data_IF_986446585151
#
_entry.id   IF_986446585151
#
_cell.length_a   1.000
_cell.length_b   1.000
_cell.length_c   1.000
_cell.angle_alpha   90.00
_cell.angle_beta   90.00
_cell.angle_gamma   90.00
#
_symmetry.space_group_name_H-M   'P 1'
#
loop_
_entity.id
_entity.type
_entity.pdbx_description
1 polymer ?
#
# COMPACT_ATOMS: atom_id res chain seq x y z
N UNK A 1 11.79 -0.96 3.50
CA UNK A 1 12.85 -0.31 2.26
C UNK A 1 12.43 -1.57 1.18
N UNK A 2 11.75 -1.36 -0.26
CA UNK A 2 11.92 -2.13 -1.15
C UNK A 2 13.12 -2.07 -1.90
N UNK A 3 14.45 -3.36 -1.77
CA UNK A 3 15.30 -3.30 -2.30
C UNK A 3 15.38 -4.42 -3.74
N UNK A 4 16.29 -3.65 -4.52
CA UNK A 4 16.57 -4.63 -5.67
C UNK A 4 16.54 -6.20 -5.29
N UNK A 5 17.54 -6.17 -4.33
CA UNK A 5 17.59 -7.79 -3.88
C UNK A 5 15.88 -8.61 -3.42
N UNK A 6 15.18 -7.32 -3.10
CA UNK A 6 13.67 -7.77 -2.65
C UNK A 6 13.22 -8.30 -3.96
N UNK A 7 13.47 -7.21 -5.12
CA UNK A 7 12.33 -7.63 -6.46
C UNK A 7 13.05 -8.71 -7.11
N UNK A 8 14.17 -8.97 -7.02
CA UNK A 8 15.34 -10.36 -7.20
C UNK A 8 14.50 -11.55 -6.93
N UNK A 9 14.21 -11.17 -5.59
CA UNK A 9 13.51 -12.68 -4.99
C UNK A 9 12.55 -12.92 -5.29
N UNK A 10 11.60 -11.71 -5.59
CA UNK A 10 10.07 -11.80 -6.09
C UNK A 10 10.53 -12.81 -7.11
N UNK A 11 10.91 -12.28 -8.21
CA UNK A 11 11.43 -12.73 -9.36
C UNK A 11 12.06 -13.85 -9.88
N UNK A 12 12.60 -14.48 -8.25
CA UNK A 12 13.92 -15.78 -8.61
C UNK A 12 12.42 -16.97 -8.29
N UNK A 13 10.87 -16.72 -7.67
CA UNK A 13 10.17 -17.50 -7.25
C UNK A 13 10.25 -18.53 -6.40
N UNK A 14 10.82 -18.09 -5.32
CA UNK A 14 11.56 -19.35 -4.20
C UNK A 14 10.64 -19.34 -3.36
N UNK A 15 9.52 -18.62 -2.81
CA UNK A 15 8.65 -18.28 -2.12
C UNK A 15 7.31 -18.67 -2.49
N UNK A 16 6.15 -19.22 -1.81
CA UNK A 16 4.77 -19.16 -2.09
C UNK A 16 4.05 -17.96 -1.59
N UNK A 17 4.81 -17.43 -0.81
CA UNK A 17 3.78 -15.63 -0.07
C UNK A 17 5.16 -15.03 0.13
N UNK A 18 4.78 -13.79 -0.30
CA UNK A 18 5.46 -12.59 0.12
C UNK A 18 4.54 -11.55 0.63
N UNK A 19 5.05 -11.00 1.39
CA UNK A 19 4.76 -9.76 2.11
C UNK A 19 5.48 -8.16 2.39
N UNK A 20 4.38 -7.51 1.79
CA UNK A 20 5.43 -6.17 1.83
C UNK A 20 4.14 -5.34 3.01
N UNK A 21 5.65 -4.73 3.69
CA UNK A 21 5.12 -3.91 4.92
C UNK A 21 5.20 -2.77 4.36
N UNK A 22 4.63 -1.54 4.31
CA UNK A 22 5.42 0.03 4.22
C UNK A 22 4.40 0.73 5.26
N UNK A 23 5.45 1.08 6.34
CA UNK A 23 5.38 1.33 7.65
C UNK A 23 5.62 2.89 7.87
N UNK A 24 6.12 3.41 6.59
CA UNK A 24 6.64 5.13 6.59
C UNK A 24 5.42 6.00 6.44
N UNK A 25 4.18 5.68 5.78
CA UNK A 25 2.70 6.45 5.98
C UNK A 25 2.40 6.60 7.04
N UNK A 26 2.33 5.08 7.83
CA UNK A 26 1.78 5.51 9.11
C UNK A 26 2.90 6.21 9.85
N UNK A 27 4.27 6.02 9.85
CA UNK A 27 4.67 7.15 10.12
C UNK A 27 4.74 8.95 10.08
N UNK A 28 4.68 8.68 8.91
CA UNK A 28 4.61 10.23 8.01
C UNK A 28 2.56 10.61 9.49
N UNK A 29 2.30 9.67 9.32
CA UNK A 29 0.63 10.23 9.80
C UNK A 29 0.80 10.45 10.94
N UNK A 30 1.53 9.71 11.76
CA UNK A 30 1.75 9.82 13.28
C UNK A 30 2.80 11.43 13.96
N UNK A 31 3.42 11.67 13.23
CA UNK A 31 4.34 12.92 13.03
C UNK A 31 3.33 14.19 12.73
N UNK A 32 3.07 14.02 12.07
CA UNK A 32 2.12 14.87 10.99
C UNK A 32 0.74 15.45 10.59
N UNK A 33 0.37 14.11 10.63
CA UNK A 33 -1.46 14.20 10.47
C UNK A 33 -1.07 13.96 9.03
N UNK A 34 -2.27 13.81 8.79
CA UNK A 34 -2.79 13.76 6.95
C UNK A 34 -3.35 14.93 6.49
N UNK A 35 -4.42 15.74 7.42
CA UNK A 35 -4.97 17.09 6.45
C UNK A 35 -4.09 18.30 6.45
N UNK A 36 -4.51 19.11 5.60
CA UNK A 36 -4.09 20.03 5.25
C UNK A 36 -3.66 20.98 6.49
N UNK A 37 -4.37 20.97 7.10
CA UNK A 37 -3.81 21.47 8.85
C UNK A 37 -3.17 21.00 9.64
N UNK A 38 -2.75 19.91 9.24
CA UNK A 38 -1.31 19.31 10.39
C UNK A 38 -0.38 19.30 9.10
N UNK A 39 -0.55 18.59 7.79
CA UNK A 39 0.39 18.03 6.46
C UNK A 39 0.96 19.71 5.98
N UNK A 40 1.15 20.60 6.54
CA UNK A 40 1.62 21.73 5.31
C UNK A 40 2.66 21.62 4.34
N UNK A 41 3.80 20.24 4.92
CA UNK A 41 4.65 19.70 3.98
C UNK A 41 4.91 19.25 3.33
N UNK A 42 3.23 18.05 3.14
CA UNK A 42 2.63 16.84 2.33
C UNK A 42 4.05 15.93 2.69
N UNK A 43 4.28 15.92 3.68
CA UNK A 43 5.75 14.68 4.11
C UNK A 43 4.72 13.40 3.97
N UNK A 44 3.56 13.67 4.67
CA UNK A 44 2.61 12.20 4.20
C UNK A 44 1.94 11.82 3.19
N UNK A 45 1.96 12.77 2.06
CA UNK A 45 1.98 12.73 0.62
C UNK A 45 2.62 12.20 0.30
N UNK A 46 3.56 12.64 0.40
CA UNK A 46 5.17 12.26 -0.04
C UNK A 46 5.40 10.57 -0.06
N UNK A 47 5.34 10.33 1.36
CA UNK A 47 5.20 8.85 1.59
C UNK A 47 3.83 7.74 0.94
N UNK A 48 3.15 8.70 0.99
CA UNK A 48 1.79 7.73 0.19
C UNK A 48 2.43 7.72 -1.34
N UNK A 49 3.04 8.53 -1.82
CA UNK A 49 4.24 8.59 -3.30
C UNK A 49 4.92 7.67 -3.32
N UNK A 50 5.74 7.95 -2.81
CA UNK A 50 7.02 6.59 -2.79
C UNK A 50 6.79 5.19 -2.42
N UNK A 51 5.57 5.27 -1.89
CA UNK A 51 4.89 3.58 -1.67
C UNK A 51 4.31 2.93 -2.56
N UNK A 52 3.48 4.06 -2.84
CA UNK A 52 2.45 4.01 -4.53
C UNK A 52 3.69 3.34 -5.67
N UNK A 53 5.08 4.22 -6.03
CA UNK A 53 6.04 3.56 -6.79
C UNK A 53 6.56 2.01 -6.19
N UNK A 54 6.34 1.88 -4.74
CA UNK A 54 7.24 0.03 -4.77
C UNK A 54 6.02 -0.32 -4.83
N UNK A 55 4.90 -0.44 -4.84
CA UNK A 55 3.99 -1.02 -5.32
C UNK A 55 3.65 -1.49 -6.86
N UNK A 56 4.09 -0.37 -7.75
CA UNK A 56 4.11 -0.65 -8.95
C UNK A 56 5.08 -0.97 -9.06
N UNK A 57 6.64 -1.60 -8.86
CA UNK A 57 7.42 -2.09 -9.52
C UNK A 57 7.62 -3.27 -8.75
N UNK A 58 6.49 -3.88 -7.81
CA UNK A 58 5.93 -5.22 -7.32
C UNK A 58 5.12 -5.71 -8.32
N UNK A 59 4.30 -5.08 -8.96
CA UNK A 59 3.40 -5.26 -9.90
C UNK A 59 3.83 -5.72 -11.34
N UNK A 60 5.52 -5.26 -11.22
CA UNK A 60 6.01 -5.30 -12.47
C UNK A 60 6.99 -6.60 -12.58
N UNK A 61 7.44 -6.42 -11.34
CA UNK A 61 8.24 -7.77 -10.91
C UNK A 61 7.24 -9.22 -11.29
N UNK A 62 6.09 -9.24 -10.31
CA UNK A 62 5.27 -10.53 -10.43
C UNK A 62 4.96 -11.11 -11.97
N UNK A 63 4.48 -12.21 -11.81
CA UNK A 63 4.50 -13.13 -13.07
C UNK A 63 2.46 -12.77 -13.08
N UNK A 64 2.28 -13.67 -14.25
CA UNK A 64 1.16 -14.12 -14.61
C UNK A 64 0.22 -14.27 -13.57
N UNK A 65 0.74 -15.48 -13.40
CA UNK A 65 0.20 -16.37 -12.30
C UNK A 65 0.23 -16.24 -10.62
N UNK A 66 1.56 -14.86 -10.54
CA UNK A 66 0.62 -14.19 -9.02
C UNK A 66 -0.41 -13.43 -8.64
N UNK A 67 -1.18 -13.41 -7.58
CA UNK A 67 -2.15 -12.85 -7.34
C UNK A 67 -1.38 -11.62 -6.37
N UNK A 68 -1.44 -10.37 -6.82
CA UNK A 68 -1.34 -9.16 -5.55
C UNK A 68 -2.22 -8.84 -4.63
N UNK A 69 -2.27 -8.81 -3.48
CA UNK A 69 -3.86 -8.52 -2.71
C UNK A 69 -2.44 -6.94 -2.10
N UNK A 70 -3.38 -5.97 -2.25
CA UNK A 70 -3.09 -4.84 -1.44
C UNK A 70 -4.10 -4.51 -0.76
N UNK A 71 -4.11 -3.96 0.86
CA UNK A 71 -4.31 -3.76 1.86
C UNK A 71 -3.74 -2.65 2.57
N UNK A 72 -4.57 -2.33 3.65
CA UNK A 72 -4.42 -1.75 4.96
C UNK A 72 -4.66 -2.36 6.22
N UNK A 73 -3.86 -1.96 7.23
CA UNK A 73 -4.22 -2.68 8.56
C UNK A 73 -5.17 -1.25 9.53
N UNK A 74 -5.08 -0.57 9.06
CA UNK A 74 -6.27 0.95 9.85
C UNK A 74 -5.77 2.26 8.73
N UNK A 75 -6.59 3.36 9.01
CA UNK A 75 -6.01 4.44 8.27
C UNK A 75 -5.62 5.20 9.27
N UNK A 76 -5.12 6.72 9.41
CA UNK A 76 -4.66 7.60 9.71
C UNK A 76 -5.46 9.23 9.34
N UNK A 77 -5.73 10.00 10.68
CA UNK A 77 -6.06 11.52 10.54
C UNK A 77 -5.21 12.38 11.58
N UNK A 78 -5.13 12.23 12.57
CA UNK A 78 -4.67 13.29 13.53
C UNK A 78 -3.24 12.62 13.47
N UNK A 79 -2.25 14.14 14.01
CA UNK A 79 -0.80 13.77 14.55
C UNK A 79 -0.83 12.72 15.63
N UNK A 80 0.04 12.21 16.16
CA UNK A 80 -0.08 11.00 17.85
C UNK A 80 -1.57 10.14 17.40
N UNK A 81 -2.15 9.88 16.32
CA UNK A 81 -3.58 9.32 16.82
C UNK A 81 -3.08 7.81 16.31
N UNK A 82 -4.28 7.02 17.03
CA UNK A 82 -3.54 5.49 16.27
C UNK A 82 -4.73 4.61 16.29
N UNK A 83 -4.93 4.29 14.80
CA UNK A 83 -6.41 3.96 14.63
C UNK A 83 -7.89 4.28 15.53
N UNK A 84 -8.81 3.64 15.18
CA UNK A 84 -10.29 4.32 16.01
C UNK A 84 -10.92 3.32 15.18
N UNK A 85 -12.73 3.51 15.53
CA UNK A 85 -13.74 3.18 15.11
C UNK A 85 -14.04 4.03 14.02
N UNK A 86 -13.79 5.67 13.62
CA UNK A 86 -14.38 6.40 13.05
C UNK A 86 -13.77 5.68 11.71
N UNK A 87 -14.83 6.20 10.62
CA UNK A 87 -14.63 5.71 9.25
C UNK A 87 -13.34 5.81 8.38
N UNK A 88 -12.58 7.08 8.32
CA UNK A 88 -11.41 6.76 7.28
C UNK A 88 -10.33 6.06 8.27
N UNK A 89 -10.48 5.59 10.07
CA UNK A 89 -9.57 4.66 10.49
C UNK A 89 -9.74 3.51 10.42
N UNK A 90 -11.35 3.09 10.44
CA UNK A 90 -11.50 1.38 9.87
C UNK A 90 -11.85 1.05 8.60
N UNK A 91 -12.33 1.70 7.89
CA UNK A 91 -12.34 1.25 6.33
C UNK A 91 -11.30 1.40 5.44
N UNK A 92 -10.70 0.54 5.56
CA UNK A 92 -9.19 -0.24 4.49
C UNK A 92 -9.78 -0.68 3.52
N UNK A 93 -9.09 -0.12 2.28
CA UNK A 93 -9.44 -0.62 1.06
C UNK A 93 -8.78 -2.54 0.83
N UNK A 94 -9.55 -2.80 0.05
CA UNK A 94 -8.99 -4.53 -0.29
C UNK A 94 -8.91 -4.63 -2.08
N UNK A 95 -7.75 -4.48 -2.50
CA UNK A 95 -7.58 -4.51 -3.69
C UNK A 95 -7.05 -5.84 -4.51
N UNK A 96 -7.25 -6.58 -4.92
CA UNK A 96 -7.06 -7.67 -6.17
C UNK A 96 -6.49 -7.47 -7.14
N UNK A 97 -5.43 -7.99 -7.08
CA UNK A 97 -4.18 -8.08 -8.68
C UNK A 97 -3.74 -9.22 -9.24
N UNK A 98 -4.35 -9.59 -10.51
CA UNK A 98 -3.39 -10.50 -10.87
C UNK A 98 -3.37 -9.95 -12.56
N UNK A 99 -2.23 -10.48 -13.15
CA UNK A 99 -2.05 -9.35 -14.39
C UNK A 99 -2.82 -10.37 -15.33
N UNK A 100 -3.52 -9.78 -16.37
CA UNK A 100 -4.34 -10.45 -17.38
C UNK A 100 -5.54 -10.82 -17.39
N UNK A 101 -5.74 -10.92 -16.04
CA UNK A 101 -7.10 -11.30 -15.08
C UNK A 101 -8.45 -10.84 -15.57
N UNK A 102 -8.74 -9.45 -15.93
CA UNK A 102 -9.92 -9.23 -15.92
C UNK A 102 -11.00 -8.86 -14.68
N UNK A 103 -9.87 -9.04 -13.38
CA UNK A 103 -10.30 -9.12 -12.67
C UNK A 103 -11.12 -7.74 -12.27
N UNK A 104 -12.08 -7.80 -11.35
CA UNK A 104 -13.42 -6.34 -11.51
C UNK A 104 -13.37 -5.55 -12.62
N UNK A 105 -13.70 -6.55 -13.69
CA UNK A 105 -13.91 -5.66 -15.10
C UNK A 105 -15.30 -5.94 -15.56
N UNK A 106 -16.21 -6.79 -14.58
CA UNK A 106 -17.50 -7.24 -15.29
C UNK A 106 -18.16 -6.18 -14.02
N UNK A 107 -18.96 -5.11 -14.79
CA UNK A 107 -19.77 -3.88 -14.14
C UNK A 107 -21.39 -4.70 -13.89
N UNK A 108 -21.62 -5.12 -12.63
CA UNK A 108 -23.18 -5.86 -12.61
C UNK A 108 -23.75 -4.94 -13.03
N UNK A 109 -25.40 -4.79 -13.72
CA UNK A 109 -26.12 -4.31 -14.23
C UNK A 109 -27.43 -4.01 -12.98
#
# INVERSE_FOLDING_TARGET
LLTNVTLEALALRDYRLWLLYNNDIDLQGHSFGVTAEFNADMTYDKAVGDKADNVRRVLEAVDDDTVVIITSDHGHVNPGGHGGIADPLFRVPLILYKRGSGLATLEYD
#
